data_IF_591681960793
#
_entry.id   IF_591681960793
#
_cell.length_a   1.000
_cell.length_b   1.000
_cell.length_c   1.000
_cell.angle_alpha   90.00
_cell.angle_beta   90.00
_cell.angle_gamma   90.00
#
_symmetry.space_group_name_H-M   'P 1'
#
loop_
_entity.id
_entity.type
_entity.pdbx_description
1 polymer ?
#
# COMPACT_ATOMS: atom_id res chain seq x y z
N UNK A 1 22.02 -6.44 14.26
CA UNK A 1 20.89 -7.50 14.09
C UNK A 1 19.78 -6.62 13.88
N UNK A 2 18.72 -6.39 13.33
CA UNK A 2 17.32 -5.70 13.19
C UNK A 2 16.76 -6.09 14.03
N UNK A 3 15.95 -6.05 14.93
CA UNK A 3 14.55 -6.80 15.38
C UNK A 3 13.47 -7.06 14.22
N UNK A 4 13.18 -8.13 14.08
CA UNK A 4 11.97 -8.76 13.04
C UNK A 4 10.48 -7.92 13.70
N UNK A 5 10.08 -7.26 13.22
CA UNK A 5 8.77 -6.30 13.80
C UNK A 5 7.66 -7.38 13.37
N UNK A 6 6.83 -7.69 14.69
CA UNK A 6 6.12 -8.55 14.63
C UNK A 6 4.55 -7.22 15.13
N UNK A 7 3.39 -8.01 13.57
CA UNK A 7 2.27 -7.52 14.08
C UNK A 7 1.16 -8.05 14.22
N UNK A 8 0.49 -7.90 15.05
CA UNK A 8 -0.89 -8.92 15.40
C UNK A 8 -1.66 -9.06 14.00
N UNK A 9 -2.12 -9.59 13.29
CA UNK A 9 -3.29 -9.78 12.56
C UNK A 9 -4.30 -10.83 13.20
N UNK A 10 -5.26 -9.94 13.18
CA UNK A 10 -6.66 -10.47 13.34
C UNK A 10 -7.80 -11.58 12.08
N UNK A 11 -7.68 -12.87 12.39
CA UNK A 11 -8.66 -13.54 11.44
C UNK A 11 -9.45 -14.03 11.75
N UNK A 12 -10.50 -14.64 11.52
CA UNK A 12 -11.70 -14.87 11.92
C UNK A 12 -11.36 -16.71 12.20
N UNK A 13 -12.27 -17.28 12.62
CA UNK A 13 -12.22 -18.84 13.34
C UNK A 13 -12.20 -19.81 12.40
N UNK A 14 -13.00 -19.45 10.97
CA UNK A 14 -12.61 -21.06 10.09
C UNK A 14 -11.04 -20.33 9.24
N UNK A 15 -10.55 -19.49 9.21
CA UNK A 15 -9.35 -18.75 8.54
C UNK A 15 -8.32 -19.49 9.63
N UNK A 16 -8.45 -19.31 11.07
CA UNK A 16 -7.46 -19.74 11.97
C UNK A 16 -7.04 -21.41 12.34
N UNK A 17 -8.47 -22.35 11.85
CA UNK A 17 -8.31 -23.61 11.83
C UNK A 17 -7.81 -23.76 10.83
N UNK A 18 -8.33 -23.60 9.56
CA UNK A 18 -7.29 -23.97 8.40
C UNK A 18 -5.97 -23.60 8.31
N UNK A 19 -5.29 -22.59 8.94
CA UNK A 19 -4.19 -22.00 9.53
C UNK A 19 -3.47 -23.18 9.94
N UNK A 20 -3.87 -23.40 11.13
CA UNK A 20 -3.64 -24.59 12.49
C UNK A 20 -3.28 -25.83 11.75
N UNK A 21 -4.42 -26.77 11.13
CA UNK A 21 -4.35 -27.76 9.99
C UNK A 21 -3.23 -28.15 9.38
N UNK A 22 -3.06 -26.86 8.74
CA UNK A 22 -1.79 -26.68 7.62
C UNK A 22 -0.55 -26.46 8.41
N UNK A 23 -0.20 -25.68 9.05
CA UNK A 23 0.31 -25.66 10.25
C UNK A 23 1.09 -27.42 10.59
N UNK A 24 -0.27 -27.97 11.14
CA UNK A 24 0.33 -29.51 11.54
C UNK A 24 0.46 -30.20 10.68
N UNK A 25 -0.11 -30.38 9.67
CA UNK A 25 0.67 -31.15 8.25
C UNK A 25 1.93 -30.71 8.10
N UNK A 26 2.40 -29.23 7.91
CA UNK A 26 3.67 -28.87 7.59
C UNK A 26 4.55 -29.38 9.01
N UNK A 27 4.55 -29.92 10.05
CA UNK A 27 5.67 -29.53 11.11
C UNK A 27 5.84 -28.14 11.09
N UNK A 28 5.25 -27.14 10.99
CA UNK A 28 5.53 -26.07 11.43
C UNK A 28 4.74 -24.94 12.27
N UNK A 29 5.34 -24.16 12.59
CA UNK A 29 4.68 -22.80 13.27
C UNK A 29 3.31 -22.26 12.57
N UNK A 30 2.60 -21.71 13.15
CA UNK A 30 1.32 -20.90 12.50
C UNK A 30 1.94 -19.76 11.35
N UNK A 31 2.68 -18.98 12.31
CA UNK A 31 3.46 -17.64 11.77
C UNK A 31 4.36 -17.69 10.65
N UNK A 32 4.89 -19.22 10.67
CA UNK A 32 5.99 -19.73 9.10
C UNK A 32 5.06 -20.26 8.18
N UNK A 33 3.78 -20.68 8.13
CA UNK A 33 2.86 -20.95 6.99
C UNK A 33 2.82 -19.48 7.05
N UNK A 34 1.96 -18.77 7.65
CA UNK A 34 1.31 -17.17 7.09
C UNK A 34 2.88 -16.28 6.46
N UNK A 35 3.81 -16.46 7.24
CA UNK A 35 4.86 -15.65 6.54
C UNK A 35 5.14 -16.57 4.96
N UNK A 36 5.51 -17.70 4.88
CA UNK A 36 5.07 -18.50 3.66
C UNK A 36 4.24 -17.83 2.30
N UNK A 37 3.19 -18.28 3.12
CA UNK A 37 1.26 -17.50 2.00
C UNK A 37 1.82 -15.90 1.79
N UNK A 38 2.12 -14.89 2.90
CA UNK A 38 2.44 -13.73 2.21
C UNK A 38 3.23 -13.41 1.31
N UNK A 39 4.63 -14.22 1.32
CA UNK A 39 5.39 -13.95 0.58
C UNK A 39 4.66 -14.82 -0.60
N UNK A 40 4.33 -15.33 -1.00
CA UNK A 40 3.87 -16.35 -2.19
C UNK A 40 2.86 -15.41 -2.35
N UNK A 41 2.13 -15.14 -2.24
CA UNK A 41 0.75 -13.77 -2.73
C UNK A 41 1.56 -12.48 -2.94
N UNK A 42 2.97 -12.30 -2.11
CA UNK A 42 3.30 -10.96 -2.97
C UNK A 42 3.73 -11.14 -4.03
N UNK A 43 4.45 -12.22 -4.41
CA UNK A 43 5.89 -12.66 -5.67
C UNK A 43 4.77 -12.96 -6.65
N UNK A 44 3.45 -13.71 -6.43
CA UNK A 44 2.96 -13.70 -7.20
C UNK A 44 2.05 -12.69 -7.86
N UNK A 45 1.39 -11.39 -7.51
CA UNK A 45 1.33 -10.04 -7.66
C UNK A 45 2.48 -9.25 -7.66
N UNK A 46 2.87 -9.25 -7.76
CA UNK A 46 4.39 -7.79 -7.74
C UNK A 46 4.46 -7.42 -9.04
N UNK A 47 3.77 -7.55 -10.06
CA UNK A 47 3.37 -6.76 -11.10
C UNK A 47 2.21 -5.87 -11.17
N UNK A 48 1.24 -6.30 -10.13
CA UNK A 48 0.11 -5.54 -9.74
C UNK A 48 0.50 -4.56 -8.91
N UNK A 49 1.42 -4.97 -8.23
CA UNK A 49 1.44 -3.89 -7.19
C UNK A 49 2.51 -2.76 -7.21
N UNK A 50 3.31 -3.12 -8.07
CA UNK A 50 4.30 -2.05 -8.92
C UNK A 50 3.46 -1.26 -9.87
N UNK A 51 2.63 -1.73 -11.08
CA UNK A 51 1.50 -0.87 -11.52
C UNK A 51 0.73 -0.17 -10.53
N UNK A 52 0.14 -0.99 -9.56
CA UNK A 52 -0.65 -0.18 -8.47
C UNK A 52 -0.09 1.30 -7.56
N UNK A 53 1.69 1.00 -7.42
CA UNK A 53 2.74 2.20 -6.79
C UNK A 53 2.28 3.09 -7.63
N UNK A 54 2.79 2.70 -9.03
CA UNK A 54 3.44 3.85 -10.32
C UNK A 54 2.45 4.50 -10.43
N UNK A 55 1.18 3.90 -10.45
CA UNK A 55 -0.38 5.05 -10.32
C UNK A 55 -0.57 5.65 -9.59
N UNK A 56 -0.02 5.52 -8.52
CA UNK A 56 -0.39 6.24 -7.23
C UNK A 56 0.77 6.97 -7.32
N UNK A 57 1.74 6.98 -7.35
CA UNK A 57 3.15 8.09 -7.26
C UNK A 57 2.84 8.55 -8.65
N UNK A 58 2.28 8.20 -9.60
CA UNK A 58 1.58 9.28 -10.88
C UNK A 58 0.63 10.40 -10.58
N UNK A 59 -0.20 10.02 -9.95
CA UNK A 59 -1.25 11.00 -9.09
C UNK A 59 -0.70 11.71 -8.01
N UNK A 60 0.10 11.39 -7.61
CA UNK A 60 0.74 12.38 -6.14
C UNK A 60 1.23 13.32 -7.39
N UNK A 61 2.13 12.95 -8.08
CA UNK A 61 3.43 14.08 -8.58
C UNK A 61 2.01 14.76 -9.87
N UNK A 62 1.26 14.21 -10.30
CA UNK A 62 0.03 15.19 -11.23
C UNK A 62 -0.68 16.04 -9.98
N UNK A 63 -0.81 15.46 -8.63
CA UNK A 63 -1.60 16.49 -8.03
C UNK A 63 -0.37 17.56 -7.27
N UNK A 64 1.32 17.46 -7.25
CA UNK A 64 1.81 18.37 -6.90
C UNK A 64 2.14 19.43 -8.41
N UNK A 65 2.35 18.82 -9.33
CA UNK A 65 2.17 19.84 -10.67
C UNK A 65 1.76 21.51 -10.59
N UNK A 66 2.85 22.03 -10.42
CA UNK A 66 2.12 23.31 -10.25
C UNK A 66 1.59 23.92 -11.46
N UNK A 67 1.36 23.33 -13.08
CA UNK A 67 1.14 23.91 -13.76
C UNK A 67 -0.83 22.95 -14.17
N UNK A 68 -0.46 22.16 -13.59
CA UNK A 68 -2.07 21.41 -13.41
C UNK A 68 -3.06 22.39 -13.27
N UNK A 69 -4.29 22.75 -14.57
CA UNK A 69 -5.30 23.15 -14.16
C UNK A 69 -6.21 22.51 -13.22
N UNK A 70 -6.76 22.82 -12.13
CA UNK A 70 -7.74 22.52 -11.46
C UNK A 70 -8.92 22.92 -11.65
N UNK A 71 -9.94 21.90 -12.12
CA UNK A 71 -10.95 22.06 -12.89
C UNK A 71 -12.26 22.52 -12.29
N UNK A 72 -12.25 22.52 -10.63
CA UNK A 72 -13.25 23.47 -9.94
C UNK A 72 -13.06 24.78 -10.11
N UNK A 73 -12.08 25.45 -9.96
CA UNK A 73 -11.07 26.72 -9.93
C UNK A 73 -11.06 27.65 -11.30
N UNK A 74 -10.71 26.35 -12.46
CA UNK A 74 -10.16 26.91 -13.49
C UNK A 74 -8.51 27.84 -13.29
N UNK A 75 -7.86 27.46 -12.08
CA UNK A 75 -6.37 27.69 -11.47
C UNK A 75 -5.70 27.05 -11.85
N UNK A 76 -4.22 26.73 -11.62
CA UNK A 76 -2.94 26.18 -12.21
C UNK A 76 -3.02 26.35 -10.10
N UNK A 77 -1.62 25.23 -9.74
CA UNK A 77 -1.30 25.62 -8.16
C UNK A 77 -0.46 27.08 -8.15
N UNK A 78 -0.04 26.96 -9.31
CA UNK A 78 1.04 28.51 -9.55
C UNK A 78 0.16 29.93 -9.26
N UNK A 79 -0.64 29.72 -9.93
CA UNK A 79 -1.55 31.07 -10.36
C UNK A 79 -2.22 31.37 -8.79
N UNK A 80 -2.76 30.28 -8.54
CA UNK A 80 -3.36 30.15 -6.77
C UNK A 80 -2.28 30.63 -5.96
N UNK A 81 -1.53 30.30 -5.91
CA UNK A 81 -0.46 30.71 -4.51
C UNK A 81 0.14 32.06 -5.07
N UNK A 82 0.06 32.35 -6.67
CA UNK A 82 0.23 33.95 -6.50
C UNK A 82 -0.62 34.74 -6.45
N UNK A 83 -2.38 34.34 -6.53
CA UNK A 83 -3.32 35.31 -5.96
C UNK A 83 -3.38 35.63 -4.66
N UNK A 84 -2.94 34.56 -4.08
CA UNK A 84 -3.27 34.24 -2.23
C UNK A 84 -2.05 34.85 -1.81
N UNK A 85 -0.69 35.52 -2.40
CA UNK A 85 0.41 35.94 -2.22
C UNK A 85 0.64 37.59 -2.62
N UNK A 86 -0.24 37.68 -3.46
CA UNK A 86 -0.98 39.20 -3.92
C UNK A 86 -2.34 39.87 -2.47
N UNK A 87 -2.69 38.73 -2.03
CA UNK A 87 -3.67 39.78 -0.88
C UNK A 87 -3.57 39.32 0.28
N UNK A 88 -1.85 39.02 0.36
CA UNK A 88 -1.18 39.49 1.81
C UNK A 88 -0.42 40.74 1.37
#
# INVERSE_FOLDING_TARGET
>A
MAAKATRLVRVDIETDRLIADTARLQQRFKKDVVASAIGAYVEANREELDRALDRTQHRIDSADDPFVVDPRTGLTRAEREELFARMD
#
